data_IF_830933711163
#
_entry.id   IF_830933711163
#
_cell.length_a   1.000
_cell.length_b   1.000
_cell.length_c   1.000
_cell.angle_alpha   90.00
_cell.angle_beta   90.00
_cell.angle_gamma   90.00
#
_symmetry.space_group_name_H-M   'P 1'
#
loop_
_entity.id
_entity.type
_entity.pdbx_description
1 polymer ?
#
# COMPACT_ATOMS: atom_id res chain seq x y z
N UNK A 1 5.48 -77.89 -7.84
CA UNK A 1 5.08 -78.39 -6.78
C UNK A 1 4.32 -77.54 -6.48
N UNK A 2 3.01 -78.12 -6.26
CA UNK A 2 1.57 -77.23 -6.31
C UNK A 2 1.71 -77.23 -3.95
N UNK A 3 0.70 -76.88 -3.37
CA UNK A 3 -0.33 -76.76 -1.93
C UNK A 3 0.19 -75.84 -1.36
N UNK A 4 -0.77 -74.58 -1.42
CA UNK A 4 -2.36 -74.74 -0.70
C UNK A 4 -2.13 -74.67 0.90
N UNK A 5 -2.46 -73.60 1.54
CA UNK A 5 -2.74 -73.49 2.73
C UNK A 5 -4.00 -73.29 3.04
N UNK A 6 -5.03 -73.72 3.73
CA UNK A 6 -5.96 -73.56 4.34
C UNK A 6 -6.02 -72.77 5.53
N UNK A 7 -7.73 -72.36 5.39
CA UNK A 7 -7.87 -71.32 6.57
C UNK A 7 -8.30 -72.64 7.68
N UNK A 8 -7.50 -72.06 8.63
CA UNK A 8 -8.12 -72.52 10.14
C UNK A 8 -9.33 -71.07 10.78
N UNK A 9 -10.72 -71.42 10.68
CA UNK A 9 -11.60 -71.02 11.95
C UNK A 9 -11.60 -71.41 13.05
N UNK A 10 -11.16 -70.66 13.80
CA UNK A 10 -11.47 -70.83 15.71
C UNK A 10 -12.65 -69.96 16.20
N UNK A 11 -14.06 -70.73 16.06
CA UNK A 11 -15.25 -70.11 16.73
C UNK A 11 -14.65 -70.56 18.39
N UNK A 12 -14.46 -69.72 19.38
CA UNK A 12 -14.86 -69.87 20.98
C UNK A 12 -15.70 -69.28 21.57
N UNK A 13 -16.79 -69.89 22.29
CA UNK A 13 -17.71 -69.25 22.54
C UNK A 13 -17.58 -68.78 23.90
N UNK A 14 -17.82 -67.55 24.17
CA UNK A 14 -18.70 -66.59 25.40
C UNK A 14 -19.10 -67.19 26.78
N UNK A 15 -17.73 -66.92 27.78
CA UNK A 15 -18.21 -67.46 29.16
C UNK A 15 -18.60 -66.18 29.95
N UNK A 16 -19.55 -65.88 30.11
CA UNK A 16 -20.06 -64.17 30.75
C UNK A 16 -19.79 -64.38 32.31
N UNK A 17 -19.06 -63.82 33.09
CA UNK A 17 -18.95 -63.69 34.35
C UNK A 17 -18.99 -61.75 34.60
N UNK A 18 -20.12 -61.18 35.09
CA UNK A 18 -20.39 -59.69 35.53
C UNK A 18 -19.64 -59.53 36.93
N UNK A 19 -18.84 -59.02 37.28
CA UNK A 19 -18.74 -58.35 38.70
C UNK A 19 -18.50 -57.10 38.19
N UNK A 20 -19.03 -55.97 39.16
CA UNK A 20 -19.12 -54.96 38.80
C UNK A 20 -18.11 -54.04 40.08
N UNK A 21 -17.43 -53.13 39.70
CA UNK A 21 -16.78 -52.22 40.79
C UNK A 21 -15.87 -51.22 39.86
N UNK A 22 -16.17 -49.96 40.34
CA UNK A 22 -16.24 -48.69 40.40
C UNK A 22 -15.46 -48.22 38.74
N UNK A 23 -16.04 -46.90 38.54
CA UNK A 23 -16.32 -46.68 36.62
C UNK A 23 -15.14 -45.71 36.69
N UNK A 24 -13.79 -45.29 36.18
CA UNK A 24 -13.21 -43.99 35.75
C UNK A 24 -13.41 -44.32 34.40
N UNK A 25 -13.93 -42.92 34.12
CA UNK A 25 -14.58 -42.81 32.60
C UNK A 25 -13.25 -41.80 32.00
N UNK A 26 -12.75 -43.28 30.97
CA UNK A 26 -11.95 -42.92 30.17
C UNK A 26 -12.34 -42.03 29.09
N UNK A 27 -12.30 -40.69 29.18
CA UNK A 27 -13.26 -40.23 28.41
C UNK A 27 -12.49 -39.80 26.64
N UNK A 28 -12.48 -40.25 26.03
CA UNK A 28 -11.79 -39.90 24.28
C UNK A 28 -11.57 -38.53 24.44
N UNK A 29 -10.87 -38.65 23.77
CA UNK A 29 -10.07 -37.47 23.29
C UNK A 29 -10.62 -36.77 22.37
N UNK A 30 -11.72 -35.89 22.30
CA UNK A 30 -12.46 -35.07 21.54
C UNK A 30 -11.49 -33.81 21.43
N UNK A 31 -10.63 -33.96 19.85
CA UNK A 31 -9.77 -32.61 19.97
C UNK A 31 -10.83 -31.81 19.69
N UNK A 32 -11.02 -30.69 20.77
CA UNK A 32 -11.67 -29.49 20.88
C UNK A 32 -10.21 -28.89 19.68
N UNK A 33 -10.76 -28.47 18.36
CA UNK A 33 -10.72 -27.45 17.55
C UNK A 33 -10.90 -26.42 18.45
N UNK A 34 -9.94 -26.16 18.81
CA UNK A 34 -9.94 -24.52 19.61
C UNK A 34 -9.31 -23.90 18.38
N UNK A 35 -10.28 -23.18 17.76
CA UNK A 35 -10.22 -22.13 16.92
C UNK A 35 -9.93 -20.89 17.87
N UNK A 36 -8.74 -20.83 18.03
CA UNK A 36 -8.34 -19.40 18.65
C UNK A 36 -8.66 -18.55 17.89
N UNK A 37 -10.12 -17.60 17.84
CA UNK A 37 -9.91 -16.78 17.46
C UNK A 37 -8.82 -15.88 17.72
N UNK A 38 -7.84 -15.31 17.18
CA UNK A 38 -7.08 -14.48 17.44
C UNK A 38 -8.02 -13.19 17.21
N UNK A 39 -8.24 -12.30 17.99
CA UNK A 39 -8.52 -11.10 18.52
C UNK A 39 -7.59 -10.11 17.91
N UNK A 40 -7.35 -10.18 16.41
CA UNK A 40 -6.65 -9.43 15.85
C UNK A 40 -6.56 -7.94 16.59
N UNK A 41 -5.37 -7.79 17.37
CA UNK A 41 -5.40 -6.08 17.60
C UNK A 41 -4.89 -5.25 16.50
N UNK A 42 -6.14 -5.07 16.21
CA UNK A 42 -5.74 -4.38 14.58
C UNK A 42 -5.27 -2.66 15.56
N UNK A 43 -4.03 -2.42 14.26
CA UNK A 43 -3.27 -1.45 15.02
C UNK A 43 -4.03 -0.68 13.72
N UNK A 44 -3.74 1.00 13.67
CA UNK A 44 -4.60 1.95 12.98
C UNK A 44 -3.98 3.40 12.93
N UNK A 45 -4.10 4.12 12.20
CA UNK A 45 -3.38 5.26 12.33
C UNK A 45 -4.50 6.35 12.92
N UNK A 46 -4.21 7.47 13.77
CA UNK A 46 -4.99 8.50 13.96
C UNK A 46 -4.43 9.28 13.80
N UNK A 47 -5.60 10.42 13.12
CA UNK A 47 -4.62 12.02 12.61
C UNK A 47 -5.63 13.17 13.14
N UNK A 48 -4.75 13.89 14.36
CA UNK A 48 -5.25 14.76 14.60
C UNK A 48 -5.05 16.14 13.77
N UNK A 49 -6.21 16.87 13.47
CA UNK A 49 -6.20 18.04 12.59
C UNK A 49 -6.46 19.32 13.72
N UNK A 50 -5.69 20.28 13.16
CA UNK A 50 -6.28 21.97 14.19
C UNK A 50 -7.54 22.01 13.58
N UNK A 51 -8.60 22.44 14.78
CA UNK A 51 -9.31 22.97 13.99
C UNK A 51 -9.70 24.56 13.05
N UNK A 52 -8.67 25.23 13.05
CA UNK A 52 -8.72 25.49 11.40
C UNK A 52 -7.76 25.59 10.96
N UNK A 53 -7.79 25.29 9.18
CA UNK A 53 -7.29 25.03 8.63
C UNK A 53 -7.40 25.55 7.28
N UNK A 54 -6.27 26.02 6.66
CA UNK A 54 -6.21 27.37 5.59
C UNK A 54 -5.23 26.76 4.47
N UNK A 55 -5.55 27.12 3.21
CA UNK A 55 -4.95 26.23 2.22
C UNK A 55 -4.10 27.72 2.05
N UNK A 56 -2.52 26.91 1.46
CA UNK A 56 -1.31 27.90 1.49
C UNK A 56 -0.71 28.25 2.94
N UNK A 57 -1.22 27.48 3.72
CA UNK A 57 -0.63 27.48 5.42
C UNK A 57 0.04 26.45 5.56
N UNK A 58 0.87 26.25 6.44
CA UNK A 58 1.68 24.68 6.92
C UNK A 58 0.47 24.36 8.36
N UNK A 59 0.04 23.04 8.48
CA UNK A 59 -1.32 22.73 8.65
C UNK A 59 -0.32 21.58 9.48
N UNK A 60 -0.74 22.23 10.86
CA UNK A 60 0.40 21.52 11.58
C UNK A 60 -0.27 19.73 12.24
N UNK A 61 -0.75 19.04 11.53
CA UNK A 61 -0.52 16.98 11.41
C UNK A 61 -0.24 16.23 12.42
N UNK A 62 -0.45 15.71 13.34
CA UNK A 62 -0.26 14.89 14.24
C UNK A 62 -0.92 13.07 13.88
N UNK A 63 -0.21 12.45 13.70
CA UNK A 63 -0.85 10.90 13.73
C UNK A 63 -0.03 9.82 14.60
N UNK A 64 -0.82 8.97 15.30
CA UNK A 64 -1.07 8.07 16.17
C UNK A 64 -1.23 6.77 16.15
N UNK A 65 -0.45 5.89 15.92
CA UNK A 65 -0.76 4.77 15.62
C UNK A 65 -1.13 4.38 16.58
N UNK A 66 -2.07 3.39 16.27
CA UNK A 66 -2.73 2.89 17.78
C UNK A 66 -3.32 1.68 18.04
N UNK A 67 -3.41 1.18 19.21
CA UNK A 67 -4.31 -0.67 18.44
C UNK A 67 -6.05 -0.36 19.39
N UNK A 68 -6.75 -1.25 19.06
CA UNK A 68 -8.32 -0.94 19.33
C UNK A 68 -8.45 -0.99 20.69
N UNK A 69 -7.58 -0.37 21.34
CA UNK A 69 -7.72 0.20 22.76
C UNK A 69 -7.53 1.70 22.50
N UNK A 70 -6.89 2.02 21.83
CA UNK A 70 -6.42 3.49 21.64
C UNK A 70 -4.70 3.26 22.46
N UNK A 71 -3.99 3.24 22.87
CA UNK A 71 -2.80 2.67 23.01
C UNK A 71 -2.14 2.45 22.09
N UNK A 72 -1.04 3.40 22.15
CA UNK A 72 0.15 3.69 21.29
C UNK A 72 0.61 2.38 20.99
N UNK A 73 0.44 2.18 19.50
CA UNK A 73 2.11 1.08 19.21
C UNK A 73 3.01 2.10 18.56
N UNK A 74 3.92 1.00 18.90
CA UNK A 74 5.70 1.26 18.30
C UNK A 74 5.66 1.14 16.82
N UNK A 75 6.51 1.79 15.94
CA UNK A 75 6.58 1.48 14.96
C UNK A 75 8.06 0.98 14.44
N UNK A 76 7.68 0.15 13.40
CA UNK A 76 9.33 -0.36 12.63
C UNK A 76 10.73 0.93 12.58
N UNK A 77 11.18 0.72 12.92
CA UNK A 77 12.69 1.58 12.97
C UNK A 77 13.52 2.29 11.43
N UNK A 78 12.76 1.27 10.63
CA UNK A 78 13.08 1.45 9.40
C UNK A 78 12.17 0.61 8.65
N UNK A 79 11.38 1.48 7.84
CA UNK A 79 10.43 0.94 6.33
C UNK A 79 10.56 1.72 5.46
N UNK A 80 11.01 0.84 4.00
CA UNK A 80 11.04 1.50 2.77
C UNK A 80 11.93 3.01 2.89
N UNK A 81 13.13 2.81 3.80
CA UNK A 81 14.19 4.45 4.01
C UNK A 81 13.46 5.28 4.99
N UNK A 82 12.30 5.29 5.20
CA UNK A 82 11.51 6.40 5.99
C UNK A 82 9.98 5.54 7.31
N UNK A 83 9.97 5.92 8.19
CA UNK A 83 9.61 5.12 9.19
C UNK A 83 8.10 5.65 8.47
N UNK A 84 7.49 6.70 8.13
CA UNK A 84 5.93 6.26 7.90
C UNK A 84 6.04 7.32 5.82
N UNK A 85 5.38 6.94 5.21
CA UNK A 85 4.93 7.53 3.56
C UNK A 85 3.49 7.73 4.44
N UNK A 86 3.26 8.97 4.04
CA UNK A 86 2.44 10.08 4.39
C UNK A 86 1.94 10.65 2.53
N UNK A 87 0.43 9.54 1.97
CA UNK A 87 0.42 10.37 0.68
C UNK A 87 -0.71 10.77 0.83
N UNK A 88 -0.78 12.08 -0.05
CA UNK A 88 -2.13 13.20 0.24
C UNK A 88 -2.19 13.35 -1.33
N UNK A 89 -3.55 13.36 -1.58
CA UNK A 89 -4.12 13.67 -3.13
C UNK A 89 -5.48 14.60 -2.02
N UNK A 90 -5.59 15.28 -3.01
CA UNK A 90 -7.05 15.74 -3.41
C UNK A 90 -8.08 15.20 -4.15
N UNK A 91 -9.18 15.30 -3.75
CA UNK A 91 -10.41 14.38 -3.89
C UNK A 91 -10.52 14.39 -5.84
N UNK A 92 -9.88 15.52 -5.92
CA UNK A 92 -10.10 15.51 -8.07
C UNK A 92 -8.67 14.67 -8.60
N UNK A 93 -8.01 14.29 -7.31
CA UNK A 93 -6.76 13.27 -7.77
C UNK A 93 -6.03 14.18 -8.48
N UNK A 94 -5.64 16.03 -8.80
CA UNK A 94 -5.17 16.78 -9.15
C UNK A 94 -3.99 17.57 -8.32
N UNK A 95 -4.13 17.32 -7.29
CA UNK A 95 -2.88 17.26 -5.91
C UNK A 95 -2.10 16.01 -5.75
N UNK A 96 -1.20 16.09 -5.17
CA UNK A 96 -0.52 14.69 -5.33
C UNK A 96 0.88 15.48 -4.23
N UNK A 97 1.45 14.75 -2.95
CA UNK A 97 2.32 15.01 -1.99
C UNK A 97 2.62 13.66 -1.80
N UNK A 98 3.81 13.35 -1.52
CA UNK A 98 4.10 12.28 -0.88
C UNK A 98 5.19 12.88 0.04
N UNK A 99 5.26 12.96 1.65
CA UNK A 99 5.86 13.36 2.80
C UNK A 99 6.11 12.26 3.88
N UNK A 100 7.26 13.04 4.52
CA UNK A 100 7.86 11.73 5.51
C UNK A 100 7.53 12.29 7.05
N UNK A 101 6.72 12.18 7.75
CA UNK A 101 6.42 12.21 9.34
C UNK A 101 7.55 12.08 10.32
N UNK A 102 7.78 13.08 10.88
CA UNK A 102 8.73 13.17 11.87
C UNK A 102 8.47 12.40 12.89
N UNK A 103 9.13 10.82 13.22
CA UNK A 103 8.33 10.02 14.54
C UNK A 103 8.67 10.75 15.63
N UNK A 104 8.11 11.14 16.70
CA UNK A 104 7.91 11.36 18.11
C UNK A 104 8.82 10.60 18.94
N UNK A 105 8.12 9.23 18.60
CA UNK A 105 8.35 8.48 19.73
C UNK A 105 6.74 8.02 20.36
N UNK A 106 6.89 6.32 21.19
CA UNK A 106 5.73 6.42 21.35
C UNK A 106 4.70 6.15 19.71
N UNK A 107 4.66 5.84 18.87
CA UNK A 107 3.62 5.88 17.99
C UNK A 107 3.21 6.63 17.13
N UNK A 108 3.91 8.00 17.86
CA UNK A 108 3.40 9.07 17.16
C UNK A 108 4.38 10.08 16.38
N UNK A 109 3.92 10.77 15.15
CA UNK A 109 4.47 11.21 14.34
C UNK A 109 3.63 12.96 13.69
N UNK A 110 4.77 12.95 13.33
CA UNK A 110 4.63 14.77 12.85
C UNK A 110 5.11 15.39 11.87
N UNK A 111 4.20 16.41 11.38
CA UNK A 111 4.53 17.02 10.04
C UNK A 111 3.19 18.35 9.91
N UNK A 112 3.82 18.94 8.87
CA UNK A 112 3.28 20.50 8.96
C UNK A 112 3.14 20.57 6.77
N UNK A 113 2.53 19.82 6.32
CA UNK A 113 2.28 19.52 4.83
C UNK A 113 1.39 21.19 4.55
N UNK A 114 1.42 22.06 3.89
CA UNK A 114 0.81 23.23 3.12
C UNK A 114 0.40 22.96 1.71
N UNK A 115 -1.04 22.47 2.10
CA UNK A 115 -2.22 22.36 0.87
C UNK A 115 -2.30 23.38 -0.06
N UNK A 116 -2.71 23.80 -1.33
CA UNK A 116 -2.65 24.68 -2.01
C UNK A 116 -4.32 25.08 -2.44
N UNK A 117 -4.81 24.11 -1.87
CA UNK A 117 -6.15 24.71 -2.62
C UNK A 117 -7.14 24.30 -1.48
N UNK A 118 -8.58 24.90 -1.28
CA UNK A 118 -9.83 24.21 -0.72
C UNK A 118 -10.38 23.03 -1.59
N UNK A 119 -10.82 22.36 -0.41
CA UNK A 119 -11.42 20.92 -0.97
C UNK A 119 -11.37 20.01 0.33
N UNK A 120 -11.71 18.63 -0.41
CA UNK A 120 -10.89 17.78 0.46
C UNK A 120 -9.94 16.78 -0.02
N UNK A 121 -9.11 16.54 1.09
CA UNK A 121 -8.07 15.23 1.12
C UNK A 121 -7.87 14.73 1.46
N UNK A 122 -7.88 13.18 0.52
CA UNK A 122 -7.03 11.75 1.06
C UNK A 122 -6.13 11.92 1.63
N UNK A 123 -5.53 10.88 2.93
CA UNK A 123 -4.18 10.96 3.08
C UNK A 123 -4.14 9.21 3.52
N UNK A 124 -3.30 8.93 2.90
CA UNK A 124 -2.83 7.25 3.00
C UNK A 124 -1.55 7.40 4.04
N UNK A 125 -1.75 6.72 5.01
CA UNK A 125 -0.49 6.99 6.07
C UNK A 125 -0.36 5.76 5.75
N UNK A 126 0.77 5.17 5.28
CA UNK A 126 1.66 3.54 4.39
C UNK A 126 2.83 3.77 5.62
N UNK A 127 2.83 2.56 6.04
CA UNK A 127 3.70 2.50 7.69
C UNK A 127 3.65 1.09 8.12
N UNK A 128 4.77 0.46 9.17
CA UNK A 128 5.08 -0.65 9.38
C UNK A 128 4.89 -0.96 10.73
N UNK A 129 3.77 -1.32 11.74
CA UNK A 129 3.95 -1.23 13.14
C UNK A 129 5.02 -2.18 13.21
N UNK A 130 5.76 -2.16 14.50
CA UNK A 130 7.22 -3.09 15.00
C UNK A 130 6.20 -4.58 15.04
N UNK A 131 7.49 -5.17 14.26
CA UNK A 131 6.89 -7.33 14.26
C UNK A 131 5.41 -7.12 13.45
N UNK A 132 5.28 -6.48 13.02
CA UNK A 132 3.66 -6.29 11.78
C UNK A 132 4.37 -6.15 10.50
N UNK A 133 3.05 -6.74 9.58
CA UNK A 133 3.18 -6.92 8.24
C UNK A 133 2.97 -4.58 8.16
N UNK A 134 3.34 -4.62 6.92
CA UNK A 134 2.72 -2.78 6.25
C UNK A 134 1.57 -3.23 6.30
N UNK A 135 1.09 -1.44 6.46
CA UNK A 135 -0.26 -1.54 6.81
C UNK A 135 -0.38 0.02 6.07
N UNK A 136 -1.70 0.13 5.81
CA UNK A 136 -2.43 1.24 5.18
C UNK A 136 -3.86 1.91 5.66
N UNK A 137 -3.31 2.84 6.22
CA UNK A 137 -4.78 3.47 7.25
C UNK A 137 -5.32 5.03 6.59
N UNK A 138 -5.75 4.87 5.96
CA UNK A 138 -6.83 6.33 5.36
C UNK A 138 -7.44 7.46 6.65
N UNK A 139 -7.23 8.03 6.11
CA UNK A 139 -7.70 9.72 7.16
C UNK A 139 -8.14 10.75 5.97
N UNK A 140 -8.67 11.66 6.67
CA UNK A 140 -9.30 12.60 5.47
C UNK A 140 -9.21 14.09 6.41
N UNK A 141 -8.62 15.29 5.32
CA UNK A 141 -8.26 16.51 5.58
C UNK A 141 -9.51 17.24 4.88
N UNK A 142 -10.36 18.23 5.62
CA UNK A 142 -10.90 19.03 4.44
C UNK A 142 -10.38 20.60 4.66
N UNK A 143 -10.70 21.24 3.38
CA UNK A 143 -9.77 22.56 3.85
C UNK A 143 -11.32 23.49 3.11
N UNK A 144 -11.62 24.63 3.77
CA UNK A 144 -12.62 25.40 3.77
C UNK A 144 -12.37 26.24 2.83
N UNK A 145 -13.36 26.74 1.69
CA UNK A 145 -13.32 27.22 0.55
C UNK A 145 -14.18 26.64 -0.46
N UNK A 146 -14.25 27.08 -1.33
CA UNK A 146 -14.28 26.81 -2.76
C UNK A 146 -13.74 26.81 -4.13
N UNK A 147 -13.36 26.01 -4.90
CA UNK A 147 -12.90 25.61 -5.86
C UNK A 147 -13.49 25.91 -7.28
N UNK A 148 -13.29 26.53 -8.22
CA UNK A 148 -13.74 26.83 -9.22
C UNK A 148 -14.12 24.95 -10.28
N UNK A 149 -15.12 24.73 -11.05
CA UNK A 149 -15.00 23.03 -11.49
C UNK A 149 -14.28 23.63 -12.82
N UNK A 150 -13.11 22.53 -13.04
CA UNK A 150 -12.40 22.93 -14.17
C UNK A 150 -13.34 23.09 -15.33
N UNK A 151 -12.78 24.03 -16.35
CA UNK A 151 -13.59 24.60 -17.68
C UNK A 151 -13.31 23.51 -18.84
N UNK A 152 -12.27 23.05 -18.42
CA UNK A 152 -11.83 21.39 -19.51
C UNK A 152 -11.29 20.15 -18.83
N UNK A 153 -11.59 18.83 -19.26
CA UNK A 153 -11.29 17.83 -18.77
C UNK A 153 -9.86 17.41 -19.33
N UNK A 154 -9.19 16.96 -17.89
CA UNK A 154 -8.00 16.64 -18.27
C UNK A 154 -7.33 15.58 -19.80
N UNK A 155 -6.81 15.67 -20.80
CA UNK A 155 -6.49 14.89 -21.63
C UNK A 155 -5.65 14.20 -21.43
N UNK A 156 -5.79 12.41 -21.63
CA UNK A 156 -4.89 11.72 -20.91
C UNK A 156 -4.05 11.49 -22.40
N UNK A 157 -2.21 11.82 -21.74
CA UNK A 157 -0.97 11.56 -22.09
C UNK A 157 -0.12 10.79 -21.88
N UNK A 158 0.68 10.15 -22.70
CA UNK A 158 1.80 9.16 -22.12
C UNK A 158 3.22 10.09 -21.87
N UNK A 159 2.99 11.37 -22.25
CA UNK A 159 4.19 12.05 -22.35
C UNK A 159 4.15 13.42 -21.53
N UNK A 160 5.23 13.66 -20.71
CA UNK A 160 5.34 14.79 -20.04
C UNK A 160 6.07 16.08 -19.95
N UNK A 161 6.46 16.75 -20.24
CA UNK A 161 7.68 17.73 -20.69
C UNK A 161 7.70 18.67 -19.22
N UNK A 162 8.85 18.75 -18.39
CA UNK A 162 9.08 18.77 -16.76
C UNK A 162 9.96 19.53 -16.98
N UNK A 163 9.91 20.99 -16.51
CA UNK A 163 11.18 21.61 -16.89
C UNK A 163 11.96 21.63 -18.61
N UNK A 164 13.11 20.88 -17.96
CA UNK A 164 14.36 20.42 -19.54
C UNK A 164 13.95 18.80 -19.69
N UNK A 165 13.14 18.06 -18.83
CA UNK A 165 13.14 16.58 -18.94
C UNK A 165 11.47 16.02 -19.32
N UNK A 166 11.64 15.43 -20.31
CA UNK A 166 10.74 14.51 -21.17
C UNK A 166 10.61 13.48 -20.97
N UNK A 167 9.26 12.61 -19.75
CA UNK A 167 9.16 11.35 -19.44
C UNK A 167 7.90 10.96 -20.40
N UNK A 168 8.28 9.84 -20.39
CA UNK A 168 6.95 9.29 -21.42
C UNK A 168 7.03 8.16 -20.98
N UNK A 169 5.80 7.51 -20.71
CA UNK A 169 5.35 6.11 -19.84
C UNK A 169 4.85 5.10 -21.39
N UNK A 170 5.52 3.82 -20.82
CA UNK A 170 4.98 3.23 -21.76
C UNK A 170 4.81 1.81 -21.18
N UNK A 171 3.71 0.98 -21.38
CA UNK A 171 3.43 0.19 -21.11
C UNK A 171 2.51 -0.98 -22.19
N UNK A 172 2.52 -2.56 -21.84
CA UNK A 172 1.56 -2.96 -22.84
C UNK A 172 -0.14 -2.62 -21.94
N UNK A 173 -1.22 -2.78 -23.33
CA UNK A 173 -2.22 -2.74 -22.52
C UNK A 173 -2.56 -3.70 -20.76
N UNK A 174 -2.99 -2.88 -20.05
CA UNK A 174 -2.69 -3.50 -18.64
C UNK A 174 -4.49 -4.01 -18.81
N UNK A 175 -4.15 -5.23 -17.84
CA UNK A 175 -5.47 -5.93 -17.73
C UNK A 175 -5.61 -6.29 -16.28
N UNK A 176 -7.10 -6.27 -15.72
CA UNK A 176 -6.81 -6.50 -14.30
C UNK A 176 -6.31 -7.75 -13.24
N UNK A 177 -5.79 -7.90 -12.28
CA UNK A 177 -5.54 -8.80 -11.93
C UNK A 177 -3.80 -9.29 -12.65
N UNK A 178 -3.83 -9.27 -13.67
CA UNK A 178 -2.58 -8.67 -14.38
C UNK A 178 -1.46 -8.64 -14.37
N UNK A 179 0.34 -8.90 -14.48
CA UNK A 179 1.27 -8.36 -14.02
C UNK A 179 2.13 -7.39 -15.04
N UNK A 180 1.58 -6.14 -14.72
CA UNK A 180 2.07 -5.53 -16.02
C UNK A 180 3.63 -4.39 -15.40
N UNK A 181 4.63 -4.46 -16.41
CA UNK A 181 5.71 -3.37 -16.38
C UNK A 181 5.67 -1.78 -16.79
N UNK A 182 5.39 -1.12 -16.06
CA UNK A 182 5.19 0.31 -16.67
C UNK A 182 6.28 1.00 -16.34
N UNK A 183 6.89 1.45 -17.55
CA UNK A 183 7.99 1.73 -18.04
C UNK A 183 7.97 3.79 -18.33
N UNK A 184 9.05 4.10 -17.06
CA UNK A 184 9.37 5.78 -17.31
C UNK A 184 10.29 5.70 -18.25
N UNK A 185 10.81 6.16 -19.50
CA UNK A 185 11.49 6.77 -20.17
C UNK A 185 11.51 8.09 -19.99
N UNK A 186 13.01 8.30 -19.85
CA UNK A 186 13.45 9.83 -19.64
C UNK A 186 14.25 10.23 -20.66
N UNK A 187 14.06 11.63 -21.47
CA UNK A 187 15.02 12.09 -22.44
C UNK A 187 15.14 13.62 -21.97
N UNK A 188 15.93 14.41 -22.91
CA UNK A 188 16.25 15.91 -22.34
C UNK A 188 14.82 16.75 -23.75
N UNK A 189 14.26 17.34 -23.32
CA UNK A 189 13.09 17.73 -23.77
C UNK A 189 13.80 19.17 -25.29
N UNK A 190 15.24 19.41 -24.80
CA UNK A 190 15.36 20.53 -26.14
C UNK A 190 15.87 19.05 -27.64
N UNK A 191 16.60 18.23 -27.30
CA UNK A 191 17.17 17.25 -28.04
C UNK A 191 16.49 15.87 -28.46
N UNK A 192 15.55 15.53 -27.70
CA UNK A 192 15.20 14.01 -27.41
C UNK A 192 16.39 13.07 -27.20
N UNK A 193 17.19 13.68 -26.35
CA UNK A 193 18.37 12.59 -26.32
C UNK A 193 18.36 11.93 -24.91
N UNK A 194 18.26 10.80 -24.23
CA UNK A 194 18.61 9.79 -23.11
C UNK A 194 19.24 10.49 -21.99
N UNK A 195 18.45 10.81 -20.96
CA UNK A 195 19.23 11.23 -19.72
C UNK A 195 19.79 9.81 -19.05
N UNK A 196 21.20 10.24 -18.69
CA UNK A 196 22.06 9.55 -17.80
C UNK A 196 22.76 10.03 -16.47
N UNK A 197 21.85 11.18 -16.04
CA UNK A 197 21.96 11.74 -14.51
C UNK A 197 20.79 11.69 -13.68
N UNK A 198 20.31 10.50 -14.01
CA UNK A 198 19.06 10.17 -12.95
C UNK A 198 19.86 9.75 -11.85
N UNK A 199 19.49 10.10 -10.34
CA UNK A 199 19.91 9.26 -8.77
C UNK A 199 19.39 8.89 -8.55
N UNK A 200 19.62 7.88 -7.54
CA UNK A 200 18.60 7.25 -6.35
C UNK A 200 17.61 8.46 -5.41
N UNK A 201 16.92 7.95 -5.36
CA UNK A 201 15.89 9.06 -4.71
C UNK A 201 15.47 7.83 -3.20
N UNK A 202 15.96 7.95 -1.88
CA UNK A 202 15.64 7.41 -0.99
C UNK A 202 16.21 5.95 -1.20
N UNK A 203 17.47 5.87 -1.68
CA UNK A 203 17.89 4.34 -1.94
C UNK A 203 17.34 3.68 -3.14
N UNK A 204 16.57 4.29 -4.17
CA UNK A 204 15.67 3.95 -5.28
C UNK A 204 15.85 4.27 -6.26
N UNK A 205 15.98 3.76 -7.29
CA UNK A 205 15.79 4.24 -8.95
C UNK A 205 14.79 5.60 -8.74
N UNK A 206 13.54 5.14 -8.48
CA UNK A 206 12.16 6.22 -8.15
C UNK A 206 11.58 5.69 -7.57
N UNK A 207 10.30 6.03 -7.11
CA UNK A 207 8.93 5.68 -6.71
C UNK A 207 7.94 5.81 -7.11
N UNK A 208 7.31 4.51 -7.28
CA UNK A 208 5.62 4.98 -8.20
C UNK A 208 4.37 4.57 -6.83
N UNK A 209 3.23 5.42 -6.99
CA UNK A 209 1.88 5.62 -6.19
C UNK A 209 1.15 5.91 -7.71
N UNK A 210 -0.03 4.49 -7.20
CA UNK A 210 -0.71 4.72 -8.28
C UNK A 210 -2.32 4.84 -7.30
N UNK A 211 -3.03 5.44 -7.86
CA UNK A 211 -4.96 5.34 -6.80
C UNK A 211 -5.55 5.61 -8.06
N UNK A 212 -6.41 4.68 -7.91
CA UNK A 212 -7.84 4.24 -8.75
C UNK A 212 -8.44 5.36 -8.53
N UNK A 213 -8.97 6.24 -9.38
CA UNK A 213 -10.02 7.02 -9.47
C UNK A 213 -11.48 6.82 -8.96
N UNK A 214 -11.71 6.77 -7.57
CA UNK A 214 -13.24 6.35 -6.69
C UNK A 214 -13.82 7.35 -6.12
N UNK A 215 -14.77 7.39 -5.74
CA UNK A 215 -15.30 7.98 -4.83
C UNK A 215 -16.15 7.07 -4.00
N UNK A 216 -15.91 6.80 -2.63
CA UNK A 216 -14.91 7.47 -1.78
C UNK A 216 -13.61 6.86 -2.44
N UNK A 217 -12.85 7.30 -1.84
CA UNK A 217 -10.81 6.67 -1.88
C UNK A 217 -11.00 5.34 -0.52
N UNK A 218 -10.59 4.11 -1.31
CA UNK A 218 -10.33 3.44 -0.09
C UNK A 218 -8.83 2.35 -0.38
N UNK A 219 -8.78 1.80 0.81
CA UNK A 219 -7.59 1.13 0.84
C UNK A 219 -6.69 0.47 -0.14
N UNK A 220 -8.34 -0.25 -1.05
CA UNK A 220 -7.66 -0.55 -1.82
C UNK A 220 -7.76 -0.04 -3.49
N UNK A 221 -7.93 1.46 -3.58
CA UNK A 221 -7.76 2.05 -4.38
C UNK A 221 -5.69 2.51 -4.52
N UNK A 222 -5.13 2.13 -3.81
CA UNK A 222 -3.71 2.40 -3.37
C UNK A 222 -2.74 1.15 -3.81
N UNK A 223 -1.74 1.70 -4.73
CA UNK A 223 -0.75 0.98 -4.68
C UNK A 223 0.67 1.57 -4.69
N UNK A 224 1.94 1.15 -4.23
CA UNK A 224 3.09 1.33 -4.19
C UNK A 224 3.85 0.75 -4.28
N UNK A 225 4.70 1.16 -5.57
CA UNK A 225 5.35 -0.02 -6.05
C UNK A 225 6.50 0.33 -6.11
N UNK A 226 7.78 -0.38 -5.79
CA UNK A 226 8.95 -0.02 -5.71
C UNK A 226 10.21 -0.55 -7.67
N UNK A 227 10.64 0.34 -7.64
CA UNK A 227 11.79 0.22 -8.65
C UNK A 227 12.36 -0.86 -8.93
N UNK A 228 12.32 -1.02 -10.19
CA UNK A 228 13.70 -2.47 -10.73
C UNK A 228 14.80 -1.87 -10.63
N UNK A 229 15.56 -2.65 -10.07
CA UNK A 229 16.93 -2.13 -9.78
C UNK A 229 17.59 -2.28 -10.88
N UNK A 230 17.74 -3.39 -11.74
CA UNK A 230 18.59 -3.30 -13.03
C UNK A 230 17.56 -2.61 -14.00
N UNK A 231 16.64 -1.34 -13.67
CA UNK A 231 16.43 -0.88 -14.75
C UNK A 231 17.09 -0.37 -15.96
N UNK A 232 17.38 -0.55 -17.41
CA UNK A 232 17.98 0.70 -18.27
C UNK A 232 17.99 1.83 -18.02
N UNK A 233 19.24 2.12 -18.87
CA UNK A 233 19.84 3.63 -18.53
C UNK A 233 18.90 4.69 -18.74
N UNK A 234 18.62 5.84 -18.05
CA UNK A 234 17.36 6.48 -19.27
C UNK A 234 16.18 5.91 -18.80
N UNK A 235 15.95 5.20 -18.34
CA UNK A 235 14.64 4.44 -17.66
C UNK A 235 14.44 3.81 -16.24
N UNK A 236 13.05 3.78 -15.95
CA UNK A 236 12.62 3.28 -14.62
C UNK A 236 11.35 2.87 -14.68
N UNK A 237 11.83 1.08 -14.31
CA UNK A 237 10.34 0.11 -14.55
C UNK A 237 10.06 0.17 -13.35
N UNK A 238 8.79 -0.01 -13.17
CA UNK A 238 7.85 -0.52 -11.97
C UNK A 238 7.21 -1.86 -12.73
N UNK A 239 7.43 -2.70 -11.59
CA UNK A 239 5.79 -4.24 -12.23
C UNK A 239 5.22 -4.08 -10.89
N UNK A 240 3.98 -4.08 -11.14
CA UNK A 240 2.72 -3.82 -10.28
C UNK A 240 1.64 -5.14 -11.32
N UNK A 241 0.71 -5.34 -10.67
CA UNK A 241 -0.46 -5.87 -10.98
C UNK A 241 -1.72 -4.41 -11.02
N UNK A 242 -2.58 -4.42 -11.36
CA UNK A 242 -3.91 -3.77 -10.96
C UNK A 242 -5.26 -4.66 -10.41
N UNK A 243 -5.46 -4.45 -9.39
CA UNK A 243 -6.51 -5.25 -8.84
C UNK A 243 -7.77 -5.15 -9.68
N UNK A 244 -8.32 -4.17 -10.12
CA UNK A 244 -9.78 -3.76 -10.67
C UNK A 244 -9.64 -3.20 -12.00
N UNK A 245 -10.50 -3.55 -12.65
CA UNK A 245 -10.82 -2.20 -13.94
C UNK A 245 -11.00 -0.82 -13.78
N UNK A 246 -10.79 0.19 -14.48
CA UNK A 246 -10.98 1.29 -13.94
C UNK A 246 -9.74 2.09 -14.58
N UNK A 247 -10.18 3.47 -14.37
CA UNK A 247 -8.96 4.92 -14.44
C UNK A 247 -8.30 4.87 -13.29
N UNK A 248 -6.70 4.75 -13.39
CA UNK A 248 -5.51 5.07 -12.47
C UNK A 248 -4.85 6.20 -12.90
N UNK A 249 -4.44 7.38 -12.01
CA UNK A 249 -3.70 8.01 -11.68
C UNK A 249 -2.25 7.28 -11.00
N UNK A 250 -1.54 7.42 -11.79
CA UNK A 250 0.33 7.34 -11.54
C UNK A 250 0.84 8.68 -11.04
N UNK A 251 1.74 8.48 -9.93
CA UNK A 251 2.43 9.66 -9.73
C UNK A 251 4.09 8.87 -8.95
N UNK A 252 4.98 8.80 -10.65
CA UNK A 252 6.58 8.78 -10.45
C UNK A 252 7.58 9.69 -9.86
N UNK A 253 7.93 9.70 -8.58
CA UNK A 253 9.15 10.75 -8.43
C UNK A 253 10.30 9.69 -8.38
N UNK A 254 11.22 11.20 -9.43
CA UNK A 254 12.02 10.42 -9.64
C UNK A 254 13.69 11.92 -9.21
N UNK A 255 14.44 11.88 -8.76
CA UNK A 255 15.68 12.05 -8.39
C UNK A 255 16.89 13.01 -9.70
N UNK A 256 16.78 13.61 -9.96
CA UNK A 256 17.60 14.52 -11.41
C UNK A 256 17.92 15.71 -10.53
N UNK A 257 19.56 15.89 -10.26
CA UNK A 257 20.27 16.38 -9.86
C UNK A 257 20.05 17.16 -8.66
N UNK A 258 19.77 16.36 -7.77
CA UNK A 258 18.77 16.71 -6.75
C UNK A 258 17.33 17.24 -6.01
N UNK A 259 16.66 17.54 -7.92
CA UNK A 259 15.31 18.10 -7.71
C UNK A 259 14.54 16.91 -7.89
N UNK A 260 13.46 16.63 -6.92
CA UNK A 260 12.51 15.75 -6.95
C UNK A 260 11.75 15.81 -8.38
N UNK A 261 11.81 15.53 -9.56
CA UNK A 261 10.54 15.38 -10.87
C UNK A 261 9.40 14.63 -10.46
N UNK A 262 8.24 15.13 -10.04
CA UNK A 262 7.11 13.89 -9.80
C UNK A 262 6.03 14.19 -11.43
N UNK A 263 6.13 13.07 -12.03
CA UNK A 263 5.65 13.05 -13.59
C UNK A 263 4.09 12.20 -12.90
N UNK A 264 3.30 12.61 -13.74
CA UNK A 264 1.56 12.07 -13.26
C UNK A 264 1.12 11.76 -14.76
N UNK A 265 0.83 10.56 -14.67
CA UNK A 265 -0.15 9.64 -15.99
C UNK A 265 -1.42 9.44 -15.35
N UNK A 266 -2.49 9.05 -16.40
CA UNK A 266 -3.55 8.97 -16.52
C UNK A 266 -4.04 7.44 -17.28
N UNK A 267 -3.99 6.31 -16.83
CA UNK A 267 -3.47 4.78 -17.48
C UNK A 267 -5.53 4.25 -17.13
N UNK A 268 -6.06 3.89 -18.31
CA UNK A 268 -7.35 3.00 -18.22
C UNK A 268 -6.15 1.47 -18.25
N UNK A 269 -7.47 1.01 -17.46
CA UNK A 269 -7.06 -0.49 -16.63
C UNK A 269 -8.08 -1.40 -17.57
N UNK A 270 -8.65 -2.24 -18.02
CA UNK A 270 -9.32 -3.56 -18.57
C UNK A 270 -9.76 -4.82 -17.78
#
# INVERSE_FOLDING_TARGET
MKHFISRITVVTTLFIATSCSSGVKSGMHQGENRTSQHKGHSIQAKLTVPKNVVANQPIPLAIDIQNSSDKAASNSDSFQQKQMHLIIVSDDLKFFDRIHPTYKGNGRFEINPSLPNPGGYTLFSDYKPSKQKEQVTIQKVSIPGKVPLPTELEKFSNTKILSNTKVNLSQAKPQAGKEVTLTFDFKEAANNQAIKDLQPYLGEKGHLVIIKSSSPLTTSDYIHAQARKDSPEGKVQFITSFPQSGTYKLWGQFNRNGKIITADFWVNVF
#
